data_IF_072251144713
#
_entry.id   IF_072251144713
#
_cell.length_a   1.000
_cell.length_b   1.000
_cell.length_c   1.000
_cell.angle_alpha   90.00
_cell.angle_beta   90.00
_cell.angle_gamma   90.00
#
_symmetry.space_group_name_H-M   'P 1'
#
loop_
_entity.id
_entity.type
_entity.pdbx_description
1 polymer ?
#
# COMPACT_ATOMS: atom_id res chain seq x y z
N UNK A 1 6.03 28.52 2.46
CA UNK A 1 6.16 27.47 1.31
C UNK A 1 5.29 25.99 1.45
N UNK A 2 4.09 26.13 1.25
CA UNK A 2 3.54 25.84 -0.38
C UNK A 2 3.74 24.38 -0.40
N UNK A 3 2.69 23.38 -0.04
CA UNK A 3 1.80 23.22 -0.77
C UNK A 3 0.51 21.82 -0.27
N UNK A 4 -0.19 22.62 -0.36
CA UNK A 4 -2.12 21.98 -0.24
C UNK A 4 -2.02 20.82 -0.84
N UNK A 5 -2.68 19.46 -0.52
CA UNK A 5 -2.82 18.15 -1.55
C UNK A 5 -4.62 18.41 -1.27
N UNK A 6 -5.36 19.16 -1.77
CA UNK A 6 -6.76 19.01 -2.27
C UNK A 6 -6.47 17.77 -3.11
N UNK A 7 -7.31 16.74 -2.63
CA UNK A 7 -8.38 15.81 -3.04
C UNK A 7 -9.71 16.40 -3.44
N UNK A 8 -10.04 17.06 -4.64
CA UNK A 8 -11.67 16.78 -5.05
C UNK A 8 -11.82 15.43 -5.43
N UNK A 9 -13.35 14.71 -4.69
CA UNK A 9 -13.84 14.21 -5.73
C UNK A 9 -15.72 15.31 -5.95
N UNK A 10 -15.44 15.18 -7.52
CA UNK A 10 -16.95 16.52 -7.72
C UNK A 10 -17.88 15.16 -7.84
N UNK A 11 -18.69 15.55 -7.01
CA UNK A 11 -20.66 14.95 -7.31
C UNK A 11 -21.02 16.21 -6.94
N UNK A 12 -21.51 16.70 -8.63
CA UNK A 12 -22.09 17.69 -8.53
C UNK A 12 -23.91 17.65 -9.17
N UNK A 13 -25.50 17.58 -8.45
CA UNK A 13 -26.24 17.59 -8.94
C UNK A 13 -27.27 18.47 -7.74
N UNK A 14 -27.33 19.54 -8.20
CA UNK A 14 -28.17 20.57 -8.37
C UNK A 14 -29.85 20.35 -8.22
N UNK A 15 -30.84 20.56 -7.44
CA UNK A 15 -31.29 22.20 -7.70
C UNK A 15 -32.46 22.57 -7.61
N UNK A 16 -33.01 23.16 -6.87
CA UNK A 16 -34.20 23.42 -5.83
C UNK A 16 -35.39 23.64 -7.06
N UNK A 17 -36.59 23.45 -6.50
CA UNK A 17 -37.67 23.88 -7.41
C UNK A 17 -38.83 24.14 -6.42
N UNK A 18 -39.35 25.75 -6.15
CA UNK A 18 -40.53 26.07 -5.44
C UNK A 18 -41.40 26.59 -5.94
N UNK A 19 -42.71 25.94 -5.71
CA UNK A 19 -44.22 25.67 -6.20
C UNK A 19 -44.57 27.22 -6.50
N UNK A 20 -45.48 26.28 -7.63
CA UNK A 20 -47.21 27.06 -7.87
C UNK A 20 -47.80 26.01 -8.77
N UNK A 21 -49.31 26.00 -8.19
CA UNK A 21 -50.11 25.83 -8.49
C UNK A 21 -50.12 24.48 -9.12
N UNK A 22 -50.96 23.60 -8.93
CA UNK A 22 -51.53 22.06 -8.95
C UNK A 22 -51.97 21.29 -8.30
N UNK A 23 -53.58 21.68 -7.54
CA UNK A 23 -53.65 20.70 -6.44
C UNK A 23 -54.31 19.43 -7.26
N UNK A 24 -54.25 19.42 -8.21
CA UNK A 24 -55.36 18.41 -9.44
C UNK A 24 -54.47 17.42 -9.77
N UNK A 25 -53.30 17.88 -10.59
CA UNK A 25 -52.14 17.35 -10.90
C UNK A 25 -51.27 16.91 -10.30
N UNK A 26 -50.96 17.65 -8.80
CA UNK A 26 -50.42 17.14 -7.73
C UNK A 26 -50.60 15.57 -7.17
N UNK A 27 -52.07 15.22 -6.65
CA UNK A 27 -52.46 14.33 -6.82
C UNK A 27 -51.84 12.95 -7.36
N UNK A 28 -52.20 13.29 -8.75
CA UNK A 28 -51.87 12.55 -10.13
C UNK A 28 -50.78 11.81 -10.29
N UNK A 29 -49.79 12.37 -10.13
CA UNK A 29 -48.38 12.74 -9.96
C UNK A 29 -47.72 12.13 -8.56
N UNK A 30 -48.04 12.40 -7.69
CA UNK A 30 -47.74 12.04 -6.57
C UNK A 30 -48.42 10.45 -6.66
N UNK A 31 -49.46 10.06 -6.80
CA UNK A 31 -50.20 8.59 -7.13
C UNK A 31 -49.21 7.97 -8.08
N UNK A 32 -48.68 8.07 -9.22
CA UNK A 32 -48.23 7.59 -10.24
C UNK A 32 -46.52 7.73 -10.70
N UNK A 33 -45.92 8.54 -9.27
CA UNK A 33 -44.30 8.38 -8.34
C UNK A 33 -44.51 7.03 -7.82
N UNK A 34 -46.21 6.71 -6.76
CA UNK A 34 -45.80 5.85 -5.60
C UNK A 34 -46.03 4.38 -6.37
N UNK A 35 -46.90 3.96 -7.37
CA UNK A 35 -47.45 3.21 -8.34
C UNK A 35 -45.60 2.86 -8.78
N UNK A 36 -45.14 3.28 -9.52
CA UNK A 36 -44.34 3.11 -10.26
C UNK A 36 -43.31 2.32 -9.11
N UNK A 37 -42.74 3.68 -8.21
CA UNK A 37 -41.86 2.96 -6.91
C UNK A 37 -42.46 1.30 -6.49
N UNK A 38 -43.70 1.25 -6.45
CA UNK A 38 -44.14 0.24 -5.93
C UNK A 38 -43.73 -1.17 -6.57
N UNK A 39 -43.86 -0.88 -8.10
CA UNK A 39 -43.23 -1.93 -8.92
C UNK A 39 -41.75 -2.04 -9.35
N UNK A 40 -41.43 -1.23 -9.14
CA UNK A 40 -39.33 -1.18 -9.29
C UNK A 40 -39.20 -1.71 -7.95
N UNK A 41 -39.93 -2.07 -7.11
CA UNK A 41 -39.72 -2.74 -5.83
C UNK A 41 -39.76 -4.07 -5.75
N UNK A 42 -41.08 -4.17 -6.53
CA UNK A 42 -41.36 -5.54 -7.06
C UNK A 42 -40.27 -6.31 -7.71
N UNK A 43 -40.06 -5.21 -9.27
CA UNK A 43 -38.79 -5.80 -9.69
C UNK A 43 -37.68 -6.53 -9.42
N UNK A 44 -37.02 -5.35 -8.39
CA UNK A 44 -35.84 -5.71 -7.51
C UNK A 44 -36.10 -7.17 -6.82
N UNK A 45 -37.46 -7.61 -6.13
CA UNK A 45 -37.61 -8.56 -5.43
C UNK A 45 -37.66 -9.55 -6.25
N UNK A 46 -38.43 -9.71 -7.82
CA UNK A 46 -38.37 -10.78 -8.98
C UNK A 46 -37.31 -11.14 -9.71
N UNK A 47 -35.99 -10.26 -9.68
CA UNK A 47 -34.74 -10.15 -10.20
C UNK A 47 -33.64 -10.58 -9.15
N UNK A 48 -34.03 -11.02 -7.99
CA UNK A 48 -33.44 -11.46 -7.04
C UNK A 48 -32.17 -10.04 -6.31
N UNK A 49 -32.82 -8.75 -6.06
CA UNK A 49 -32.11 -8.08 -5.66
C UNK A 49 -32.70 -7.16 -4.46
N UNK A 50 -33.95 -7.74 -4.20
CA UNK A 50 -34.59 -7.20 -3.63
C UNK A 50 -34.35 -7.09 -1.55
N UNK A 51 -32.90 -7.61 -1.94
CA UNK A 51 -31.81 -7.38 -0.41
C UNK A 51 -30.38 -7.16 -0.86
N UNK A 52 -30.26 -6.51 -1.67
CA UNK A 52 -28.84 -5.48 -2.05
C UNK A 52 -28.58 -5.12 -1.19
N UNK A 53 -29.26 -4.08 -0.23
CA UNK A 53 -28.77 -3.39 1.05
C UNK A 53 -28.08 -4.33 2.25
N UNK A 54 -28.45 -5.69 2.47
CA UNK A 54 -28.42 -6.57 2.96
C UNK A 54 -27.18 -7.00 3.02
N UNK A 55 -26.52 -7.62 1.64
CA UNK A 55 -25.46 -8.07 1.51
C UNK A 55 -23.92 -6.92 0.95
N UNK A 56 -24.85 -5.83 0.77
CA UNK A 56 -23.71 -4.66 1.25
C UNK A 56 -23.36 -4.44 2.58
N UNK A 57 -24.30 -4.17 3.63
CA UNK A 57 -23.90 -4.12 4.93
C UNK A 57 -23.19 -5.25 5.31
N UNK A 58 -23.24 -6.64 4.65
CA UNK A 58 -22.53 -7.76 4.72
C UNK A 58 -21.17 -7.11 4.52
N UNK A 59 -21.18 -7.58 3.21
CA UNK A 59 -19.66 -7.21 2.54
C UNK A 59 -18.75 -6.14 3.48
N UNK A 60 -19.31 -4.97 3.63
CA UNK A 60 -18.81 -3.61 3.96
C UNK A 60 -17.92 -4.52 5.87
N UNK A 61 -19.36 -5.09 6.63
CA UNK A 61 -18.90 -5.63 7.94
C UNK A 61 -17.79 -6.66 7.83
N UNK A 62 -17.91 -7.29 6.85
CA UNK A 62 -16.33 -8.32 6.24
C UNK A 62 -15.05 -7.53 6.52
N UNK A 63 -15.28 -6.60 5.24
CA UNK A 63 -13.82 -6.05 5.56
C UNK A 63 -13.52 -4.99 6.47
N UNK A 64 -14.41 -4.47 7.23
CA UNK A 64 -13.86 -3.65 8.40
C UNK A 64 -13.33 -4.66 9.41
N UNK A 65 -14.29 -5.60 9.63
CA UNK A 65 -14.03 -6.83 10.61
C UNK A 65 -12.30 -7.69 10.47
N UNK A 66 -11.77 -7.52 9.09
CA UNK A 66 -10.49 -7.75 8.75
C UNK A 66 -9.36 -6.82 8.52
N UNK A 67 -9.79 -5.64 8.22
CA UNK A 67 -9.07 -4.74 8.18
C UNK A 67 -8.70 -4.64 10.03
N UNK A 68 -9.74 -4.83 11.32
CA UNK A 68 -9.56 -4.49 12.69
C UNK A 68 -8.68 -5.27 12.81
N UNK A 69 -8.48 -6.68 12.30
CA UNK A 69 -7.55 -7.82 13.10
C UNK A 69 -6.70 -7.39 12.09
N UNK A 70 -6.54 -6.92 11.15
CA UNK A 70 -5.29 -6.39 11.03
C UNK A 70 -4.46 -5.14 11.71
N UNK A 71 -5.44 -4.50 11.78
CA UNK A 71 -4.96 -2.95 12.65
C UNK A 71 -6.17 -2.64 13.60
N UNK A 72 -6.09 -2.89 15.05
CA UNK A 72 -6.90 -2.30 15.91
C UNK A 72 -6.87 -0.94 15.84
N UNK A 73 -8.49 -0.44 15.77
CA UNK A 73 -8.63 0.93 16.09
C UNK A 73 -9.97 1.23 16.96
N UNK A 74 -9.47 2.15 17.90
CA UNK A 74 -10.91 2.61 18.34
C UNK A 74 -12.28 3.41 17.51
N UNK A 75 -11.71 3.55 16.31
CA UNK A 75 -12.62 4.33 14.84
C UNK A 75 -12.84 2.99 14.51
N UNK A 76 -12.39 2.35 14.04
CA UNK A 76 -12.86 1.20 13.18
C UNK A 76 -13.78 -0.03 14.29
N UNK A 77 -13.70 0.14 15.42
CA UNK A 77 -14.50 -0.98 16.28
C UNK A 77 -16.20 0.33 16.25
N UNK A 78 -15.45 1.41 16.44
CA UNK A 78 -17.06 2.02 16.72
C UNK A 78 -18.09 2.30 14.55
N UNK A 79 -16.93 2.45 13.57
CA UNK A 79 -17.79 1.92 12.50
C UNK A 79 -18.81 1.03 12.58
N UNK A 80 -17.74 -0.39 13.02
CA UNK A 80 -18.63 -1.54 12.92
C UNK A 80 -19.77 -1.59 13.55
N UNK A 81 -20.30 -0.82 14.87
CA UNK A 81 -20.42 -1.10 15.53
C UNK A 81 -22.33 -0.35 15.08
N UNK A 82 -21.54 0.85 14.19
CA UNK A 82 -22.38 1.39 13.51
C UNK A 82 -23.23 0.88 12.37
N UNK A 83 -22.29 -0.22 11.38
CA UNK A 83 -22.98 -0.77 10.94
C UNK A 83 -23.81 -2.39 10.92
N UNK A 84 -23.36 -2.77 12.37
CA UNK A 84 -24.28 -2.96 12.82
C UNK A 84 -25.70 -2.39 12.89
N UNK A 85 -25.71 -1.48 13.05
CA UNK A 85 -27.10 -0.66 13.19
C UNK A 85 -27.92 -0.20 12.29
N UNK A 86 -27.14 -0.12 10.90
CA UNK A 86 -27.25 0.77 9.22
C UNK A 86 -28.46 -0.23 9.39
N UNK A 87 -29.72 0.58 8.78
CA UNK A 87 -30.73 -0.67 7.95
C UNK A 87 -30.35 -0.45 6.52
N UNK A 88 -30.45 -2.08 6.07
CA UNK A 88 -30.37 -2.34 4.71
C UNK A 88 -31.33 -1.39 4.11
N UNK A 89 -32.61 -1.28 4.75
CA UNK A 89 -33.63 -1.02 3.74
C UNK A 89 -33.51 0.68 2.83
N UNK A 90 -32.53 1.51 3.91
CA UNK A 90 -32.56 2.64 2.96
C UNK A 90 -31.75 2.18 1.36
N UNK A 91 -30.99 1.53 1.37
CA UNK A 91 -30.07 1.29 -0.01
C UNK A 91 -31.21 0.52 -0.71
N UNK A 92 -32.14 -0.05 -0.19
CA UNK A 92 -32.83 -0.98 -1.38
C UNK A 92 -34.17 0.19 -1.98
N UNK A 93 -34.69 1.13 -0.96
CA UNK A 93 -35.23 2.11 -1.03
C UNK A 93 -35.05 3.14 -2.79
N UNK A 94 -33.48 3.38 -2.34
CA UNK A 94 -32.55 4.57 -2.81
C UNK A 94 -32.71 3.85 -3.98
N UNK A 95 -32.54 1.86 -4.23
CA UNK A 95 -32.43 1.51 -5.50
C UNK A 95 -33.56 1.36 -6.41
N UNK A 96 -34.56 1.07 -5.84
CA UNK A 96 -35.58 1.38 -6.16
C UNK A 96 -36.56 2.47 -6.50
N UNK A 97 -35.97 3.33 -6.43
CA UNK A 97 -36.60 4.95 -6.48
C UNK A 97 -35.49 5.41 -8.06
N UNK A 98 -34.63 5.03 -8.05
CA UNK A 98 -33.70 4.61 -9.31
C UNK A 98 -34.33 4.21 -10.11
N UNK A 99 -34.55 2.93 -10.03
CA UNK A 99 -34.86 2.24 -11.21
C UNK A 99 -36.46 2.53 -11.81
N UNK A 100 -37.32 3.39 -10.95
CA UNK A 100 -38.62 3.96 -10.76
C UNK A 100 -38.44 5.67 -11.67
N UNK A 101 -37.36 5.96 -11.90
CA UNK A 101 -36.56 7.29 -12.41
C UNK A 101 -36.21 6.92 -13.90
N UNK A 102 -35.29 5.70 -14.17
CA UNK A 102 -34.77 5.40 -15.52
C UNK A 102 -36.11 4.62 -16.65
N UNK A 103 -36.72 4.01 -15.21
CA UNK A 103 -37.54 2.85 -16.18
C UNK A 103 -39.19 3.69 -16.29
N UNK A 104 -40.07 3.87 -17.02
CA UNK A 104 -41.28 3.94 -17.50
C UNK A 104 -42.35 2.58 -16.85
N UNK A 105 -43.31 2.80 -16.67
CA UNK A 105 -44.47 1.84 -16.25
C UNK A 105 -44.32 0.73 -17.23
N UNK A 106 -44.44 0.66 -18.60
CA UNK A 106 -44.79 0.02 -19.25
C UNK A 106 -43.46 -1.06 -19.39
N UNK A 107 -41.94 -0.51 -19.10
CA UNK A 107 -40.77 -0.95 -18.89
C UNK A 107 -40.83 -1.83 -17.61
N UNK A 108 -41.30 -1.37 -16.36
CA UNK A 108 -41.64 -1.69 -15.15
C UNK A 108 -42.32 -3.65 -15.32
N UNK A 109 -43.83 -2.90 -16.02
CA UNK A 109 -44.68 -4.20 -16.45
C UNK A 109 -43.67 -5.23 -16.91
N UNK A 110 -43.40 -4.92 -17.93
CA UNK A 110 -42.80 -6.13 -19.31
C UNK A 110 -41.39 -6.65 -18.39
N UNK A 111 -40.72 -6.20 -17.27
CA UNK A 111 -39.46 -6.33 -16.82
C UNK A 111 -40.59 -7.84 -15.76
N UNK A 112 -41.41 -7.43 -15.50
CA UNK A 112 -41.90 -7.95 -13.93
C UNK A 112 -42.54 -9.34 -14.75
N UNK A 113 -43.17 -9.42 -16.06
CA UNK A 113 -43.61 -10.44 -16.92
C UNK A 113 -42.73 -10.89 -17.13
N UNK A 114 -41.47 -11.09 -17.49
CA UNK A 114 -40.17 -11.50 -17.93
C UNK A 114 -40.21 -12.42 -16.90
N UNK A 115 -39.91 -11.52 -15.44
CA UNK A 115 -39.09 -12.71 -14.01
C UNK A 115 -40.10 -13.55 -13.37
N UNK A 116 -41.05 -13.38 -14.09
CA UNK A 116 -42.64 -14.87 -13.58
C UNK A 116 -42.15 -15.74 -14.54
N UNK A 117 -41.73 -15.63 -16.00
CA UNK A 117 -41.69 -16.50 -17.02
C UNK A 117 -40.52 -17.54 -16.11
N UNK A 118 -40.43 -18.93 -16.82
CA UNK A 118 -39.57 -20.05 -15.80
C UNK A 118 -37.69 -19.66 -16.40
N UNK A 119 -38.18 -18.70 -17.39
CA UNK A 119 -36.92 -18.18 -18.78
C UNK A 119 -36.18 -17.14 -17.65
N UNK A 120 -37.35 -16.47 -17.49
CA UNK A 120 -36.44 -14.82 -16.15
C UNK A 120 -36.19 -15.71 -14.91
N UNK A 121 -36.87 -16.39 -14.27
CA UNK A 121 -36.10 -16.69 -13.10
C UNK A 121 -34.64 -17.23 -13.27
N UNK A 122 -34.62 -18.21 -14.53
CA UNK A 122 -33.52 -19.06 -14.39
C UNK A 122 -32.56 -18.02 -14.95
N UNK A 123 -32.82 -16.59 -15.37
CA UNK A 123 -31.98 -15.86 -15.61
C UNK A 123 -31.56 -15.56 -14.34
N UNK A 124 -32.62 -14.60 -13.50
CA UNK A 124 -31.81 -14.02 -12.45
C UNK A 124 -30.81 -14.95 -11.70
N UNK A 125 -31.37 -16.58 -11.61
CA UNK A 125 -30.45 -17.05 -10.38
C UNK A 125 -28.95 -17.33 -11.15
N UNK A 126 -28.86 -17.00 -12.58
CA UNK A 126 -27.24 -17.00 -13.15
C UNK A 126 -26.86 -15.95 -13.54
N UNK A 127 -27.52 -14.70 -13.33
CA UNK A 127 -27.09 -13.44 -13.17
C UNK A 127 -26.11 -12.98 -12.55
N UNK A 128 -26.11 -13.41 -11.05
CA UNK A 128 -24.50 -12.64 -10.49
C UNK A 128 -23.39 -13.63 -10.85
N UNK A 129 -23.54 -15.09 -11.09
CA UNK A 129 -22.51 -15.53 -11.93
C UNK A 129 -22.15 -14.87 -12.88
N UNK A 130 -22.70 -14.74 -14.07
CA UNK A 130 -22.76 -14.10 -15.36
C UNK A 130 -21.81 -12.55 -15.01
N UNK A 131 -22.17 -11.85 -13.79
CA UNK A 131 -21.78 -10.75 -13.91
C UNK A 131 -20.34 -10.42 -13.07
N UNK A 132 -20.11 -11.68 -11.97
CA UNK A 132 -18.88 -11.96 -11.44
C UNK A 132 -17.69 -12.57 -12.70
N UNK A 133 -18.09 -13.44 -13.51
CA UNK A 133 -17.46 -13.60 -15.19
C UNK A 133 -16.92 -12.38 -16.01
N UNK A 134 -18.04 -11.74 -15.84
CA UNK A 134 -17.61 -10.67 -16.70
C UNK A 134 -16.74 -9.33 -15.99
N UNK A 135 -16.96 -9.44 -14.79
CA UNK A 135 -16.30 -8.17 -13.78
C UNK A 135 -14.75 -9.31 -13.77
N UNK A 136 -14.30 -10.50 -13.68
CA UNK A 136 -13.01 -10.82 -13.49
C UNK A 136 -12.59 -11.10 -15.08
N UNK A 137 -13.11 -11.32 -16.33
CA UNK A 137 -12.44 -10.94 -17.25
C UNK A 137 -12.45 -9.62 -17.72
N UNK A 138 -13.16 -8.57 -17.28
CA UNK A 138 -12.93 -6.98 -17.67
C UNK A 138 -11.22 -6.88 -16.64
N UNK A 139 -11.06 -7.15 -15.38
CA UNK A 139 -10.14 -7.19 -14.49
C UNK A 139 -8.70 -7.25 -14.83
N UNK A 140 -9.17 -8.86 -15.89
CA UNK A 140 -7.90 -9.45 -15.99
C UNK A 140 -7.48 -8.60 -17.38
N UNK A 141 -8.60 -8.66 -18.48
CA UNK A 141 -8.09 -7.81 -19.66
C UNK A 141 -7.69 -6.41 -19.38
N UNK A 142 -8.39 -5.39 -18.28
CA UNK A 142 -7.35 -4.19 -18.02
C UNK A 142 -6.40 -4.27 -17.74
N UNK A 143 -6.05 -4.97 -16.55
CA UNK A 143 -4.51 -5.26 -16.41
C UNK A 143 -3.68 -5.70 -17.25
N UNK A 144 -3.44 -6.42 -18.85
CA UNK A 144 -2.96 -6.61 -19.50
C UNK A 144 -2.90 -5.46 -20.79
N UNK A 145 -4.14 -4.60 -20.44
CA UNK A 145 -4.02 -3.32 -21.51
C UNK A 145 -3.29 -2.56 -20.91
N UNK A 146 -3.30 -2.34 -19.56
CA UNK A 146 -2.90 -1.59 -18.87
C UNK A 146 -1.16 -1.99 -18.76
N UNK A 147 -0.45 -2.81 -18.71
CA UNK A 147 1.01 -3.48 -18.53
C UNK A 147 1.64 -2.82 -19.96
N UNK A 148 0.80 -3.40 -20.96
CA UNK A 148 0.76 -3.42 -22.20
C UNK A 148 1.37 -1.83 -22.80
N UNK A 149 0.16 -0.82 -22.23
CA UNK A 149 0.26 0.55 -22.16
C UNK A 149 1.55 1.09 -21.77
N UNK A 150 1.99 0.52 -20.22
CA UNK A 150 2.82 1.02 -19.60
C UNK A 150 4.40 0.71 -20.34
N UNK A 151 4.65 -0.28 -20.84
CA UNK A 151 5.24 -1.00 -21.55
C UNK A 151 5.74 -0.14 -22.81
N UNK A 152 4.57 0.05 -23.56
CA UNK A 152 4.84 1.04 -25.10
C UNK A 152 5.58 2.12 -25.04
N UNK A 153 5.29 2.99 -23.39
CA UNK A 153 5.35 4.51 -22.99
C UNK A 153 6.93 4.28 -22.34
N UNK A 154 7.76 3.03 -22.14
CA UNK A 154 8.54 3.20 -21.82
C UNK A 154 8.57 3.04 -20.34
N UNK A 155 7.34 3.17 -19.59
CA UNK A 155 7.21 3.56 -18.12
C UNK A 155 7.68 2.02 -17.32
N UNK A 156 8.23 2.05 -16.03
CA UNK A 156 8.15 0.91 -15.26
C UNK A 156 6.26 0.39 -14.93
N UNK A 157 6.04 -1.53 -14.94
CA UNK A 157 5.30 -1.66 -14.19
C UNK A 157 5.22 -1.47 -12.68
N UNK A 158 3.94 -2.05 -12.29
CA UNK A 158 3.67 -1.88 -10.59
C UNK A 158 4.92 -2.85 -9.73
N UNK A 159 4.95 -4.00 -10.62
CA UNK A 159 6.14 -4.97 -10.28
C UNK A 159 7.33 -4.79 -10.06
N UNK A 160 8.04 -3.74 -11.32
CA UNK A 160 9.22 -3.28 -11.04
C UNK A 160 9.12 -2.21 -10.86
N UNK A 161 8.34 -1.06 -10.11
CA UNK A 161 8.39 -0.30 -9.40
C UNK A 161 8.24 -0.68 -7.72
N UNK A 162 7.77 -1.51 -7.63
CA UNK A 162 7.87 -2.52 -6.18
C UNK A 162 9.31 -3.28 -5.78
N UNK A 163 9.98 -3.81 -6.82
CA UNK A 163 10.88 -4.09 -6.69
C UNK A 163 12.06 -2.96 -6.33
N UNK A 164 12.00 -1.45 -7.42
CA UNK A 164 12.75 -0.36 -7.46
C UNK A 164 12.40 -0.18 -5.95
N UNK A 165 11.44 0.11 -5.48
CA UNK A 165 11.38 0.79 -4.04
C UNK A 165 12.14 -0.02 -2.58
N UNK A 166 11.60 -1.44 -3.07
CA UNK A 166 12.30 -2.37 -1.63
C UNK A 166 14.35 -2.35 -2.01
N UNK A 167 14.39 -1.93 -3.55
CA UNK A 167 15.97 -2.01 -3.61
C UNK A 167 16.36 -0.57 -2.87
N UNK A 168 15.73 0.73 -3.19
CA UNK A 168 16.04 2.14 -2.23
C UNK A 168 15.58 1.88 -0.90
N UNK A 169 14.83 0.99 -0.17
CA UNK A 169 14.37 1.08 1.05
C UNK A 169 15.80 0.03 1.34
N UNK A 170 16.17 -1.55 1.10
CA UNK A 170 17.66 -1.79 1.71
C UNK A 170 18.68 -0.90 0.90
N UNK A 171 18.86 0.06 0.47
CA UNK A 171 19.89 1.13 0.62
C UNK A 171 20.16 1.62 1.49
N UNK A 172 18.61 2.74 1.71
CA UNK A 172 18.47 3.48 2.98
C UNK A 172 19.00 2.69 3.94
N UNK A 173 18.36 1.77 4.12
CA UNK A 173 18.91 0.72 5.67
C UNK A 173 20.52 0.18 6.04
N UNK A 174 21.15 0.21 4.93
CA UNK A 174 22.28 -0.10 4.89
C UNK A 174 22.98 1.33 5.33
N UNK A 175 23.06 2.28 4.76
CA UNK A 175 23.10 3.57 4.89
C UNK A 175 22.79 3.97 6.45
N UNK A 176 21.98 3.61 6.92
CA UNK A 176 21.97 3.37 8.35
C UNK A 176 22.58 2.47 8.94
N UNK A 177 22.52 1.07 9.07
CA UNK A 177 23.57 0.82 9.63
C UNK A 177 25.02 0.36 9.72
N UNK A 178 25.56 1.79 8.17
CA UNK A 178 27.03 1.68 8.85
C UNK A 178 27.20 3.83 9.60
N UNK A 179 26.39 4.37 9.61
CA UNK A 179 25.94 4.93 10.84
C UNK A 179 25.88 4.41 11.99
N UNK A 180 25.21 3.28 12.53
CA UNK A 180 25.38 2.73 13.63
C UNK A 180 26.69 1.93 13.88
N UNK A 181 27.08 1.50 12.87
CA UNK A 181 28.59 0.85 13.03
C UNK A 181 29.58 1.95 13.51
N UNK A 182 29.28 3.28 13.01
CA UNK A 182 30.08 4.46 12.98
C UNK A 182 30.26 4.66 14.63
N UNK A 183 29.05 5.09 15.04
CA UNK A 183 28.67 5.01 16.43
C UNK A 183 28.78 4.20 17.50
N UNK A 184 28.82 2.89 16.90
CA UNK A 184 29.72 1.51 17.65
C UNK A 184 31.32 1.69 17.92
N UNK A 185 32.02 1.94 16.96
CA UNK A 185 32.99 1.84 16.81
C UNK A 185 33.72 2.95 17.75
N UNK A 186 33.11 4.38 17.95
CA UNK A 186 33.73 5.42 18.71
C UNK A 186 33.17 5.09 20.06
N UNK A 187 32.13 4.63 20.32
CA UNK A 187 31.64 3.53 21.99
C UNK A 187 32.79 2.72 22.13
N UNK A 188 33.06 1.88 20.74
CA UNK A 188 34.02 0.57 21.57
C UNK A 188 34.97 1.28 22.06
N UNK A 189 35.86 2.18 21.44
CA UNK A 189 37.13 2.70 21.38
C UNK A 189 37.04 3.76 23.04
N UNK A 190 36.26 4.78 22.88
CA UNK A 190 36.07 5.40 24.25
C UNK A 190 36.10 4.42 25.20
N UNK A 191 35.15 3.45 25.63
CA UNK A 191 34.71 2.57 26.39
C UNK A 191 35.85 1.47 26.95
N UNK A 192 36.82 1.07 25.92
CA UNK A 192 37.44 0.06 26.00
C UNK A 192 36.96 -1.24 26.25
N UNK A 193 36.04 -1.73 24.97
CA UNK A 193 35.42 -2.23 25.16
C UNK A 193 35.42 -3.83 24.96
N UNK A 194 37.10 -3.87 24.70
CA UNK A 194 37.86 -5.08 24.63
C UNK A 194 38.20 -5.54 25.68
N UNK A 195 38.58 -4.29 27.10
CA UNK A 195 39.00 -4.28 28.13
C UNK A 195 40.69 -4.66 28.00
N UNK A 196 41.12 -4.24 26.87
CA UNK A 196 42.72 -4.79 27.15
C UNK A 196 43.79 -3.80 27.38
N UNK A 197 43.10 -2.43 27.73
CA UNK A 197 43.71 -1.09 28.66
C UNK A 197 44.52 -0.21 27.11
N UNK A 198 44.01 -0.55 26.08
CA UNK A 198 44.07 0.31 24.22
C UNK A 198 42.57 0.97 23.99
N UNK A 199 42.88 2.22 23.85
CA UNK A 199 41.70 2.92 23.41
C UNK A 199 41.86 2.61 21.85
N UNK A 200 41.01 1.49 21.24
CA UNK A 200 41.07 1.42 20.00
C UNK A 200 39.83 0.63 19.05
N UNK A 201 39.15 1.15 17.77
CA UNK A 201 38.43 0.92 17.34
C UNK A 201 38.28 -0.94 17.34
N UNK A 202 36.51 -1.47 16.84
CA UNK A 202 36.57 -2.49 16.90
C UNK A 202 37.37 -3.31 15.86
N UNK A 203 38.01 -4.32 15.65
CA UNK A 203 38.95 -5.20 14.73
C UNK A 203 37.72 -5.89 13.56
N UNK A 204 36.25 -5.78 14.05
CA UNK A 204 35.74 -6.67 12.97
C UNK A 204 34.04 -6.58 13.50
N UNK A 205 33.22 -6.54 12.80
CA UNK A 205 31.28 -6.69 13.64
C UNK A 205 31.62 -7.48 14.59
N UNK A 206 31.97 -8.91 14.83
CA UNK A 206 31.77 -9.67 16.00
C UNK A 206 32.41 -9.24 16.99
N UNK A 207 33.25 -8.60 16.92
CA UNK A 207 33.37 -7.99 18.36
C UNK A 207 32.58 -6.26 18.77
N UNK A 208 32.19 -5.70 17.50
CA UNK A 208 30.88 -4.95 18.06
C UNK A 208 29.59 -5.54 18.45
N UNK A 209 29.36 -7.14 17.99
CA UNK A 209 27.98 -7.74 18.41
C UNK A 209 27.99 -8.36 19.61
N UNK A 210 29.63 -8.68 20.04
CA UNK A 210 30.13 -9.20 21.80
C UNK A 210 29.58 -8.39 22.42
N UNK A 211 29.84 -6.89 22.85
CA UNK A 211 29.65 -5.62 22.97
C UNK A 211 28.40 -5.32 23.22
N UNK A 212 26.92 -5.66 22.37
CA UNK A 212 26.08 -5.44 22.15
C UNK A 212 25.80 -3.92 21.45
N UNK A 213 26.81 -3.45 21.01
CA UNK A 213 26.66 -2.20 20.59
C UNK A 213 26.12 -2.03 19.39
N UNK A 214 26.17 -3.25 18.38
CA UNK A 214 25.06 -3.36 17.07
C UNK A 214 24.30 -4.60 17.37
N UNK A 215 22.96 -5.04 16.88
CA UNK A 215 21.79 -5.74 16.90
C UNK A 215 23.04 -6.85 16.18
N UNK A 216 22.32 -8.49 16.58
CA UNK A 216 23.06 -10.01 16.48
C UNK A 216 23.11 -9.93 14.70
N UNK A 217 21.74 -9.59 13.83
CA UNK A 217 21.32 -9.57 12.67
C UNK A 217 22.39 -8.55 11.92
N UNK A 218 22.99 -6.99 12.42
CA UNK A 218 24.10 -6.82 11.71
C UNK A 218 25.79 -7.12 12.12
N UNK A 219 26.09 -7.83 13.55
CA UNK A 219 26.87 -8.45 13.66
C UNK A 219 27.24 -9.24 12.73
N UNK A 220 26.67 -10.22 11.93
CA UNK A 220 26.28 -11.37 11.40
C UNK A 220 27.41 -11.02 10.18
N UNK A 221 26.99 -9.86 9.46
CA UNK A 221 27.82 -9.25 8.33
C UNK A 221 26.74 -9.27 7.38
N UNK A 222 25.34 -9.78 7.30
CA UNK A 222 24.10 -9.46 6.40
C UNK A 222 23.14 -8.74 6.72
N UNK A 223 22.88 -8.08 6.52
CA UNK A 223 20.82 -7.34 6.64
C UNK A 223 20.44 -6.40 5.81
N UNK A 224 19.37 -6.79 5.88
CA UNK A 224 18.53 -5.91 4.76
C UNK A 224 19.32 -5.84 2.95
N UNK A 225 19.17 -7.38 2.88
CA UNK A 225 20.33 -7.66 1.18
C UNK A 225 21.18 -7.22 1.46
N UNK A 226 21.94 -6.30 2.51
CA UNK A 226 23.16 -5.91 2.27
C UNK A 226 24.49 -7.05 3.21
N UNK A 227 25.70 -7.24 2.17
CA UNK A 227 26.50 -7.91 3.25
C UNK A 227 27.36 -6.76 3.87
N UNK A 228 27.95 -6.68 4.92
CA UNK A 228 28.54 -5.55 5.67
C UNK A 228 29.91 -5.95 5.98
N UNK A 229 30.96 -5.56 6.10
CA UNK A 229 32.49 -5.98 6.39
C UNK A 229 32.79 -4.63 7.20
N UNK A 230 33.59 -4.72 8.69
CA UNK A 230 34.50 -4.14 9.39
C UNK A 230 35.76 -4.52 9.26
N UNK A 231 36.49 -3.62 8.91
CA UNK A 231 38.41 -3.98 9.27
C UNK A 231 39.52 -2.47 10.32
N UNK A 232 39.42 -2.74 10.92
CA UNK A 232 40.42 -2.03 11.65
C UNK A 232 42.58 -2.05 11.27
N UNK A 233 42.78 -1.11 10.93
CA UNK A 233 44.55 -0.94 10.78
C UNK A 233 45.14 -2.02 12.07
N UNK A 234 46.28 -1.92 11.95
CA UNK A 234 46.70 -3.19 12.32
C UNK A 234 47.73 -2.36 13.57
N UNK A 235 48.49 -2.76 14.83
CA UNK A 235 49.31 -2.42 15.31
C UNK A 235 48.65 -1.09 16.43
N UNK A 236 49.67 -0.11 16.07
CA UNK A 236 49.06 1.35 16.79
C UNK A 236 48.12 1.87 16.30
N UNK A 237 48.14 2.23 14.88
CA UNK A 237 47.51 2.69 13.81
C UNK A 237 46.41 2.45 14.35
N UNK A 238 45.63 1.40 14.61
CA UNK A 238 44.31 0.51 15.14
C UNK A 238 43.62 1.64 16.07
N UNK A 239 44.18 2.78 16.58
CA UNK A 239 43.93 3.53 17.30
C UNK A 239 42.66 4.31 16.45
N UNK A 240 43.43 4.46 15.51
CA UNK A 240 43.35 5.78 14.70
C UNK A 240 42.32 5.54 13.31
N UNK A 241 42.18 4.46 12.67
CA UNK A 241 41.79 3.84 11.76
C UNK A 241 41.01 2.38 11.47
N UNK A 242 39.95 2.56 11.01
CA UNK A 242 38.75 1.76 10.34
C UNK A 242 38.17 2.10 9.37
N UNK A 243 37.55 1.20 8.91
CA UNK A 243 36.85 0.88 7.61
C UNK A 243 35.97 0.58 8.21
N UNK A 244 34.66 0.33 7.24
CA UNK A 244 33.19 -0.34 7.07
C UNK A 244 33.08 -0.27 5.56
N UNK A 245 32.24 -1.13 4.97
CA UNK A 245 32.00 -1.29 3.88
C UNK A 245 30.36 -2.27 3.96
N UNK A 246 29.40 -1.40 2.79
CA UNK A 246 28.30 -2.38 2.73
C UNK A 246 28.03 -2.75 0.94
N UNK A 247 28.04 -4.13 0.55
CA UNK A 247 27.94 -4.58 -0.30
C UNK A 247 26.66 -4.76 -1.12
N UNK A 248 25.55 -4.76 -1.76
CA UNK A 248 24.28 -5.44 -1.90
C UNK A 248 25.08 -6.90 -2.51
N UNK A 249 24.38 -8.06 -1.68
CA UNK A 249 24.17 -9.36 -1.98
C UNK A 249 24.36 -9.51 -3.17
N UNK A 250 23.03 -9.26 -4.15
CA UNK A 250 23.08 -9.83 -4.91
C UNK A 250 22.84 -8.64 -6.38
N UNK A 251 23.87 -7.85 -6.61
CA UNK A 251 23.98 -6.95 -7.35
C UNK A 251 22.82 -6.17 -8.06
N UNK A 252 22.15 -5.29 -8.53
CA UNK A 252 20.91 -4.87 -9.50
C UNK A 252 19.82 -5.74 -8.69
N UNK A 253 20.10 -6.80 -7.72
CA UNK A 253 18.51 -7.19 -7.31
C UNK A 253 18.13 -6.80 -5.41
N UNK A 254 19.39 -6.50 -4.95
CA UNK A 254 19.18 -6.52 -3.70
C UNK A 254 19.84 -4.81 -3.31
N UNK A 255 20.26 -4.52 -3.93
CA UNK A 255 20.57 -2.86 -4.21
C UNK A 255 21.56 -2.81 -5.61
N UNK A 256 21.77 -1.66 -5.85
CA UNK A 256 22.63 -1.21 -7.32
C UNK A 256 23.61 -0.50 -6.63
N UNK A 257 24.10 0.47 -5.22
CA UNK A 257 25.12 0.88 -5.00
C UNK A 257 26.34 0.29 -3.90
N UNK A 258 27.00 0.00 -4.24
CA UNK A 258 28.12 -0.07 -2.83
C UNK A 258 28.30 0.85 -1.85
N UNK A 259 28.67 0.81 -0.68
CA UNK A 259 28.66 1.52 0.53
C UNK A 259 29.96 1.52 0.78
N UNK A 260 30.71 2.79 1.30
CA UNK A 260 31.74 2.71 2.78
C UNK A 260 31.79 4.11 3.23
N UNK A 261 32.42 3.77 4.58
CA UNK A 261 32.57 4.79 5.77
C UNK A 261 34.33 4.26 6.14
N UNK A 262 34.73 5.56 6.92
CA UNK A 262 35.95 4.96 7.69
C UNK A 262 35.61 6.09 8.79
N UNK A 263 36.93 6.29 9.60
CA UNK A 263 37.01 6.85 10.89
C UNK A 263 36.62 8.25 10.55
N UNK A 264 36.42 8.72 9.72
CA UNK A 264 36.11 10.51 9.32
C UNK A 264 34.32 10.36 9.50
N UNK A 265 33.98 9.20 9.22
CA UNK A 265 32.37 9.27 9.63
C UNK A 265 31.20 9.11 7.84
N UNK A 266 32.44 9.75 6.77
CA UNK A 266 31.61 10.16 5.90
C UNK A 266 31.31 8.81 5.14
N UNK A 267 29.81 9.34 4.69
CA UNK A 267 29.54 7.38 3.75
C UNK A 267 29.78 7.74 2.23
N UNK A 268 30.34 6.85 1.54
CA UNK A 268 30.58 7.27 -0.12
C UNK A 268 30.24 5.92 -0.30
N UNK A 269 29.49 6.30 -1.93
CA UNK A 269 28.36 5.39 -2.80
C UNK A 269 29.60 5.24 -4.24
N UNK A 270 29.39 3.95 -4.70
CA UNK A 270 29.62 3.52 -6.11
C UNK A 270 28.59 2.70 -6.44
N UNK A 271 28.59 2.03 -8.17
CA UNK A 271 27.90 1.21 -8.47
C UNK A 271 28.09 0.12 -9.29
N UNK A 272 29.68 0.16 -9.51
CA UNK A 272 30.54 -0.69 -10.67
C UNK A 272 31.51 -1.54 -9.75
N UNK A 273 31.17 -1.93 -8.69
CA UNK A 273 32.40 -2.62 -7.82
C UNK A 273 31.54 -2.05 -6.30
N UNK A 274 32.62 -3.29 -5.77
CA UNK A 274 32.61 -3.17 -3.87
C UNK A 274 33.66 -2.40 -3.93
N UNK A 275 33.69 -1.75 -2.55
CA UNK A 275 35.01 -0.67 -2.13
C UNK A 275 36.36 -1.80 -1.71
N UNK A 276 37.34 -1.30 -1.56
CA UNK A 276 38.76 -1.93 -1.40
C UNK A 276 39.01 -1.76 -0.15
N UNK A 277 39.41 -2.20 1.03
CA UNK A 277 40.11 -1.63 2.08
C UNK A 277 42.03 -1.34 1.94
N UNK A 278 41.71 0.18 2.19
CA UNK A 278 43.24 0.81 2.70
C UNK A 278 43.33 0.80 4.25
N UNK A 279 43.90 -0.24 4.27
CA UNK A 279 44.15 0.73 5.70
C UNK A 279 45.62 0.87 6.20
N UNK A 280 46.43 1.25 5.05
CA UNK A 280 47.50 1.83 5.75
C UNK A 280 47.53 3.63 5.34
N UNK A 281 46.50 4.20 4.42
CA UNK A 281 45.76 5.15 4.20
C UNK A 281 44.84 5.98 5.10
N UNK A 282 43.91 4.75 5.43
CA UNK A 282 42.67 4.70 5.85
C UNK A 282 41.73 5.59 5.33
N UNK A 283 41.45 5.61 3.60
CA UNK A 283 41.02 6.65 2.76
C UNK A 283 39.81 5.73 2.34
N UNK A 284 39.02 6.69 1.74
CA UNK A 284 37.76 5.09 0.75
C UNK A 284 38.76 6.00 -0.82
N UNK A 285 39.19 5.39 -1.03
CA UNK A 285 39.44 5.53 -2.52
C UNK A 285 38.36 4.86 -3.74
N UNK A 286 38.26 6.24 -4.40
CA UNK A 286 37.27 6.45 -5.56
C UNK A 286 35.85 6.82 -4.64
N UNK A 287 34.71 6.52 -5.69
CA UNK A 287 33.29 6.57 -5.28
C UNK A 287 33.01 8.18 -5.24
N UNK A 288 31.36 8.30 -4.61
CA UNK A 288 30.93 9.80 -4.60
C UNK A 288 30.80 9.78 -3.09
N UNK A 289 31.28 11.27 -2.07
CA UNK A 289 30.26 11.20 -0.92
C UNK A 289 28.72 11.46 -1.14
N UNK A 290 28.21 10.71 -0.31
CA UNK A 290 27.02 10.92 -0.05
C UNK A 290 26.48 12.02 1.15
N UNK A 291 26.14 13.22 0.68
CA UNK A 291 25.86 14.65 1.86
C UNK A 291 26.47 15.36 1.51
N UNK A 292 26.98 16.67 1.04
CA UNK A 292 26.93 17.76 1.28
C UNK A 292 25.91 18.70 1.37
#
# INVERSE_FOLDING_TARGET
MNQTRTRSLGLALAGSALFALGLGLGQRRAQADDAKLAKAKQLLAASGKGKLGDALVATLRQRIERELAQSPSPQGQKILVALREAKADEFDQELAQAYAKVLDAEALDAGLAFYATTGGKAFAAKRDELWAAEQALIEVHSRKLIYAALKRAGMNTPEENMKEARRNGNEAAAIGALRAISSAQALFREGDKDNDGTLQYAGDLAALGKTNLIDSVLASGKKNGYRFKVVRAKGDTGQFCWMATASPIEPGVTGERHFATNHSGVTWYRTDKPFEFDLDQCEVKGGTPLGR
#
